data_IF_009370043016
#
_entry.id   IF_009370043016
#
_cell.length_a   1.000
_cell.length_b   1.000
_cell.length_c   1.000
_cell.angle_alpha   90.00
_cell.angle_beta   90.00
_cell.angle_gamma   90.00
#
_symmetry.space_group_name_H-M   'P 1'
#
loop_
_entity.id
_entity.type
_entity.pdbx_description
1 polymer ?
#
# COMPACT_ATOMS: atom_id res chain seq x y z
N UNK A 1 1.65 7.61 -15.37
CA UNK A 1 2.34 6.38 -15.08
C UNK A 1 1.54 5.29 -15.52
N UNK A 2 2.00 4.45 -15.47
CA UNK A 2 1.53 2.89 -16.36
C UNK A 2 1.23 2.04 -15.43
N UNK A 3 0.19 1.00 -15.47
CA UNK A 3 -0.17 0.13 -14.41
C UNK A 3 -0.96 -0.93 -15.10
N UNK A 4 -0.49 -2.40 -14.34
CA UNK A 4 -0.89 -3.84 -14.44
C UNK A 4 -1.87 -4.01 -13.78
N UNK A 5 -3.14 -4.17 -14.23
CA UNK A 5 -4.09 -5.40 -13.41
C UNK A 5 -3.55 -6.67 -12.93
N UNK A 6 -3.40 -7.13 -12.34
CA UNK A 6 -3.28 -8.69 -11.94
C UNK A 6 -4.34 -9.37 -11.58
N UNK A 7 -4.43 -10.77 -11.46
CA UNK A 7 -4.71 -11.54 -11.35
C UNK A 7 -5.63 -12.05 -9.88
N UNK A 8 -6.56 -12.10 -9.20
CA UNK A 8 -6.80 -12.31 -8.27
C UNK A 8 -6.19 -12.33 -7.48
N UNK A 9 -5.74 -11.96 -6.54
CA UNK A 9 -4.69 -11.92 -5.42
C UNK A 9 -5.33 -12.38 -3.88
N UNK A 10 -4.31 -11.77 -2.69
CA UNK A 10 -5.18 -12.17 -1.46
C UNK A 10 -5.84 -10.88 -0.60
N UNK A 11 -5.64 -10.03 -1.59
CA UNK A 11 -6.45 -9.13 -1.18
C UNK A 11 -7.71 -8.59 -2.40
N UNK A 12 -8.07 -9.82 -3.49
CA UNK A 12 -9.01 -9.24 -4.48
C UNK A 12 -7.89 -8.69 -5.69
N UNK A 13 -9.00 -8.30 -6.98
CA UNK A 13 -7.80 -7.67 -7.69
C UNK A 13 -7.82 -6.65 -7.42
N UNK A 14 -6.15 -6.23 -7.38
CA UNK A 14 -5.67 -4.79 -7.76
C UNK A 14 -4.54 -4.99 -8.48
N UNK A 15 -4.08 -3.48 -8.99
CA UNK A 15 -3.53 -3.10 -10.05
C UNK A 15 -2.10 -2.31 -9.25
N UNK A 16 -0.90 -2.89 -9.93
CA UNK A 16 0.21 -1.95 -9.49
C UNK A 16 1.28 -1.34 -10.34
N UNK A 17 1.92 -0.49 -10.40
CA UNK A 17 2.70 0.48 -11.10
C UNK A 17 3.76 -0.79 -11.75
N UNK A 18 3.74 -0.51 -12.77
CA UNK A 18 4.40 -1.45 -13.86
C UNK A 18 5.96 -1.22 -13.32
N UNK A 19 6.62 -0.10 -13.09
CA UNK A 19 8.06 0.08 -12.60
C UNK A 19 7.62 1.07 -11.33
N UNK A 20 8.70 1.34 -10.53
CA UNK A 20 8.80 2.30 -9.38
C UNK A 20 8.84 3.57 -9.55
N UNK A 21 8.69 4.24 -8.83
CA UNK A 21 8.13 5.83 -8.77
C UNK A 21 9.01 6.41 -9.30
N UNK A 22 9.11 6.94 -10.92
CA UNK A 22 10.64 8.18 -11.19
C UNK A 22 11.14 9.18 -10.57
N UNK A 23 11.98 9.69 -10.55
CA UNK A 23 12.62 10.59 -9.94
C UNK A 23 11.56 12.20 -10.52
N UNK A 24 11.54 11.85 -11.93
CA UNK A 24 10.33 13.07 -12.72
C UNK A 24 8.89 13.02 -12.29
N UNK A 25 8.56 11.61 -12.15
CA UNK A 25 7.07 11.84 -11.62
C UNK A 25 6.84 11.83 -10.32
N UNK A 26 7.90 11.69 -9.16
CA UNK A 26 7.75 12.46 -7.93
C UNK A 26 8.09 14.00 -7.90
N UNK A 27 8.77 14.41 -8.72
CA UNK A 27 8.70 15.70 -8.92
C UNK A 27 7.75 16.48 -9.89
N UNK A 28 7.31 16.54 -10.41
CA UNK A 28 6.02 16.27 -10.78
C UNK A 28 4.56 16.87 -9.85
N UNK A 29 4.79 15.78 -9.35
CA UNK A 29 3.85 15.34 -7.61
C UNK A 29 4.42 16.47 -6.62
N UNK A 30 5.38 16.14 -6.38
CA UNK A 30 5.69 16.40 -4.77
C UNK A 30 5.99 18.28 -5.12
N UNK A 31 6.87 18.29 -6.84
CA UNK A 31 7.60 19.32 -6.24
C UNK A 31 8.97 19.73 -6.08
N UNK A 32 9.84 18.42 -6.17
CA UNK A 32 11.26 19.13 -5.27
C UNK A 32 11.44 17.31 -6.00
N UNK A 33 12.63 17.14 -6.02
CA UNK A 33 13.54 15.46 -6.26
C UNK A 33 14.44 15.33 -4.97
N UNK A 34 13.80 14.58 -3.89
CA UNK A 34 14.89 14.41 -3.10
C UNK A 34 15.75 13.45 -2.89
N UNK A 35 16.15 12.71 -4.73
CA UNK A 35 16.81 11.81 -4.62
C UNK A 35 18.27 12.16 -4.93
N UNK A 36 19.29 11.00 -4.11
CA UNK A 36 21.10 11.36 -3.96
C UNK A 36 21.23 11.28 -5.44
N UNK A 37 20.49 9.85 -5.93
CA UNK A 37 21.59 9.78 -7.33
C UNK A 37 20.78 10.56 -8.45
N UNK A 38 21.36 10.90 -9.62
CA UNK A 38 20.49 11.72 -10.38
C UNK A 38 20.08 10.80 -11.92
N UNK A 39 18.67 11.09 -11.86
CA UNK A 39 18.37 10.80 -13.14
C UNK A 39 16.48 10.88 -13.20
N UNK A 40 16.35 11.40 -14.26
CA UNK A 40 14.63 11.80 -14.38
C UNK A 40 13.93 9.91 -14.76
N UNK A 41 14.66 9.39 -15.33
CA UNK A 41 13.88 7.54 -15.12
C UNK A 41 14.55 7.09 -14.09
N UNK A 42 15.69 7.48 -13.07
CA UNK A 42 15.59 6.54 -12.36
C UNK A 42 14.48 6.29 -10.94
N UNK A 43 14.54 5.72 -10.14
CA UNK A 43 13.62 5.43 -9.34
C UNK A 43 13.84 6.53 -8.20
N UNK A 44 12.70 7.29 -7.88
CA UNK A 44 13.28 8.20 -6.46
C UNK A 44 13.40 7.54 -5.64
N UNK A 45 14.33 7.99 -5.02
CA UNK A 45 15.24 7.53 -3.32
C UNK A 45 15.48 8.33 -2.67
N UNK A 46 15.58 8.15 -0.93
CA UNK A 46 15.65 9.29 -0.44
C UNK A 46 14.37 9.68 0.37
N UNK A 47 13.32 8.68 0.09
CA UNK A 47 12.41 9.16 0.69
C UNK A 47 11.73 8.23 1.63
N UNK A 48 10.97 8.98 2.96
CA UNK A 48 10.66 8.00 3.82
C UNK A 48 8.93 7.48 3.79
N UNK A 49 8.62 6.65 4.60
CA UNK A 49 7.46 6.43 4.14
C UNK A 49 6.27 7.31 4.49
N UNK A 50 6.74 8.15 5.11
CA UNK A 50 5.48 9.43 5.01
C UNK A 50 5.40 10.17 4.09
N UNK A 51 6.99 10.06 3.37
CA UNK A 51 6.44 11.19 1.32
C UNK A 51 6.31 9.90 1.38
N UNK A 52 6.42 9.04 0.96
CA UNK A 52 5.81 7.97 -0.33
C UNK A 52 4.38 7.78 -0.05
N UNK A 53 3.71 8.43 1.60
CA UNK A 53 1.76 7.83 1.72
C UNK A 53 1.98 9.38 1.15
N UNK A 54 2.61 10.71 1.63
CA UNK A 54 2.25 12.05 0.81
C UNK A 54 2.18 12.31 0.12
N UNK A 55 3.21 11.56 -1.35
CA UNK A 55 3.03 11.24 -2.70
C UNK A 55 1.76 10.49 -3.13
N UNK A 56 1.57 9.80 -2.61
CA UNK A 56 0.13 8.90 -2.82
C UNK A 56 -1.27 9.54 -2.76
N UNK A 57 -1.24 9.92 -1.50
CA UNK A 57 -2.62 11.33 -1.49
C UNK A 57 -2.24 12.39 -2.02
N UNK A 58 -1.35 13.20 -2.33
CA UNK A 58 -1.02 13.69 -3.51
C UNK A 58 -1.47 13.96 -4.67
N UNK A 59 -1.22 12.46 -5.33
CA UNK A 59 -1.34 12.04 -6.86
C UNK A 59 -2.84 11.67 -6.80
N UNK A 60 -3.74 11.07 -5.59
CA UNK A 60 -4.86 10.78 -5.21
C UNK A 60 -5.55 11.82 -5.77
N UNK A 61 -5.30 13.10 -5.11
CA UNK A 61 -5.66 14.52 -4.90
C UNK A 61 -5.86 15.38 -6.50
N UNK A 62 -4.95 15.06 -7.35
CA UNK A 62 -4.89 15.68 -8.52
C UNK A 62 -6.33 15.31 -9.51
N UNK A 63 -6.69 16.94 -9.64
CA UNK A 63 -7.93 17.03 -10.88
C UNK A 63 -8.25 15.55 -11.45
N UNK A 64 -7.62 15.54 -12.40
CA UNK A 64 -7.45 14.66 -13.66
C UNK A 64 -7.34 13.11 -12.53
N UNK A 65 -7.42 13.03 -11.47
CA UNK A 65 -6.95 11.39 -10.59
C UNK A 65 -8.52 11.24 -10.07
N UNK A 66 -8.94 12.53 -9.59
CA UNK A 66 -10.22 12.76 -8.80
C UNK A 66 -11.13 12.43 -10.06
N UNK A 67 -11.30 12.95 -11.35
CA UNK A 67 -12.04 13.12 -12.32
C UNK A 67 -12.28 11.41 -12.98
N UNK A 68 -10.85 10.79 -12.96
CA UNK A 68 -11.10 9.36 -13.30
C UNK A 68 -11.51 8.22 -12.10
N UNK A 69 -11.81 8.73 -10.62
CA UNK A 69 -12.04 8.00 -9.71
C UNK A 69 -10.43 7.26 -9.50
N UNK A 70 -9.35 7.56 -9.51
CA UNK A 70 -8.36 6.74 -9.17
C UNK A 70 -7.92 7.16 -7.45
N UNK A 71 -7.71 6.14 -7.21
CA UNK A 71 -7.09 6.53 -5.69
C UNK A 71 -5.56 5.31 -5.51
N UNK A 72 -4.71 5.85 -5.37
CA UNK A 72 -3.24 5.90 -5.15
C UNK A 72 -2.66 5.28 -3.68
N UNK A 73 -1.97 4.29 -3.29
CA UNK A 73 -1.68 4.16 -1.87
C UNK A 73 -0.28 3.35 -2.19
N UNK A 74 0.43 3.10 -1.34
CA UNK A 74 1.10 1.91 -1.52
C UNK A 74 0.89 0.04 -1.40
N UNK A 75 1.31 -0.50 -1.95
CA UNK A 75 0.87 -1.74 -1.88
C UNK A 75 0.85 -2.43 -0.52
N UNK A 76 0.63 -3.14 -0.14
CA UNK A 76 0.34 -4.15 1.20
C UNK A 76 1.62 -5.10 0.64
N UNK A 77 2.22 -5.58 1.66
CA UNK A 77 3.41 -6.45 1.82
C UNK A 77 3.08 -7.72 0.90
N UNK A 78 2.11 -8.00 1.51
CA UNK A 78 1.18 -9.44 0.99
C UNK A 78 0.69 -9.07 -0.78
N UNK A 79 1.12 -7.89 -1.29
CA UNK A 79 0.40 -7.45 -2.69
C UNK A 79 1.87 -7.62 -3.24
N UNK A 80 3.40 -6.90 -2.79
CA UNK A 80 4.85 -6.68 -3.20
C UNK A 80 4.77 -8.23 -3.48
N UNK A 81 4.52 -9.22 -2.29
CA UNK A 81 5.34 -10.37 -2.85
C UNK A 81 4.53 -11.01 -4.24
N UNK A 82 3.15 -10.83 -3.90
CA UNK A 82 1.92 -11.50 -4.62
C UNK A 82 2.42 -11.09 -6.57
N UNK A 83 2.78 -9.99 -6.33
CA UNK A 83 3.26 -8.88 -8.00
C UNK A 83 4.52 -9.41 -7.92
N UNK A 84 5.83 -9.78 -7.27
CA UNK A 84 7.17 -9.83 -7.38
C UNK A 84 7.11 -11.60 -7.76
N UNK A 85 6.54 -12.23 -7.13
CA UNK A 85 6.42 -14.11 -7.22
C UNK A 85 5.74 -14.36 -8.66
N UNK A 86 4.73 -13.13 -9.10
CA UNK A 86 4.23 -13.43 -10.87
C UNK A 86 3.65 -14.98 -11.14
N UNK A 87 3.17 -15.70 -9.88
CA UNK A 87 2.70 -17.25 -9.99
C UNK A 87 4.32 -17.67 -10.18
N UNK A 88 4.85 -17.52 -9.34
CA UNK A 88 5.82 -18.32 -8.67
C UNK A 88 6.16 -18.91 -7.15
N UNK A 89 6.71 -20.00 -7.01
CA UNK A 89 6.98 -20.25 -5.42
C UNK A 89 8.68 -20.25 -5.74
N UNK A 90 9.25 -20.20 -6.32
CA UNK A 90 10.64 -20.35 -6.48
C UNK A 90 11.27 -18.62 -5.86
N UNK A 91 12.87 -19.06 -5.27
CA UNK A 91 13.46 -17.89 -4.91
C UNK A 91 13.58 -16.57 -5.58
N UNK A 92 13.42 -16.72 -6.92
CA UNK A 92 13.16 -15.39 -7.37
C UNK A 92 11.91 -15.42 -8.68
N UNK A 93 11.84 -14.50 -9.28
CA UNK A 93 10.42 -15.31 -10.08
C UNK A 93 10.75 -15.46 -11.35
N UNK A 94 12.21 -15.64 -11.74
CA UNK A 94 12.55 -16.16 -12.99
C UNK A 94 13.06 -17.94 -12.25
N UNK A 95 13.18 -18.27 -10.92
CA UNK A 95 13.75 -19.37 -11.18
C UNK A 95 14.15 -19.07 -9.35
N UNK A 96 15.22 -20.31 -9.32
CA UNK A 96 15.91 -20.32 -8.20
C UNK A 96 17.48 -20.22 -8.00
N UNK A 97 17.95 -19.92 -9.18
CA UNK A 97 19.27 -20.01 -9.41
C UNK A 97 19.56 -18.38 -9.15
N UNK A 98 20.88 -18.18 -8.28
CA UNK A 98 20.92 -16.53 -8.56
C UNK A 98 21.82 -15.57 -9.45
N UNK A 99 22.61 -16.84 -10.48
CA UNK A 99 22.85 -16.65 -11.33
C UNK A 99 22.41 -15.69 -12.49
N UNK A 100 21.18 -16.29 -12.61
CA UNK A 100 20.08 -15.05 -13.81
C UNK A 100 19.50 -14.03 -13.15
N UNK A 101 19.96 -13.42 -11.63
CA UNK A 101 19.66 -12.26 -10.95
C UNK A 101 20.02 -11.35 -11.79
N UNK A 102 21.31 -11.43 -12.26
CA UNK A 102 22.25 -9.91 -13.49
C UNK A 102 20.73 -9.36 -14.52
N UNK A 103 20.14 -10.89 -14.99
CA UNK A 103 19.35 -9.95 -16.09
C UNK A 103 18.02 -9.14 -15.72
N UNK A 104 18.01 -9.54 -14.36
CA UNK A 104 16.08 -8.87 -13.72
C UNK A 104 16.52 -8.05 -13.06
N UNK A 105 18.09 -7.36 -12.32
CA UNK A 105 17.66 -6.61 -11.18
C UNK A 105 19.14 -5.99 -11.28
N UNK A 106 19.47 -4.83 -10.68
CA UNK A 106 20.64 -4.00 -10.39
C UNK A 106 20.83 -4.04 -9.10
N UNK A 107 21.56 -4.85 -8.46
CA UNK A 107 22.09 -5.43 -6.95
C UNK A 107 23.47 -4.87 -7.09
N UNK A 108 24.39 -5.53 -5.73
CA UNK A 108 25.73 -5.05 -5.55
C UNK A 108 26.66 -5.01 -6.54
N UNK A 109 26.69 -6.43 -6.80
CA UNK A 109 27.40 -7.01 -7.63
C UNK A 109 27.20 -6.46 -9.42
N UNK A 110 26.30 -5.83 -9.84
CA UNK A 110 25.95 -5.05 -11.28
C UNK A 110 25.68 -3.61 -11.42
N UNK A 111 25.27 -3.15 -9.72
CA UNK A 111 24.27 -1.90 -9.82
C UNK A 111 25.77 -0.86 -10.23
N UNK A 112 26.87 -0.57 -9.91
CA UNK A 112 27.98 0.56 -9.84
C UNK A 112 28.02 1.18 -8.86
N UNK A 113 27.41 0.91 -7.52
CA UNK A 113 26.94 1.51 -6.86
C UNK A 113 25.98 2.90 -6.72
N UNK A 114 24.85 2.32 -7.72
CA UNK A 114 24.42 3.16 -8.13
C UNK A 114 22.75 3.09 -7.88
N UNK A 115 21.52 3.66 -8.60
CA UNK A 115 20.54 3.06 -8.83
C UNK A 115 20.57 4.19 -10.82
N UNK A 116 19.40 2.73 -11.29
CA UNK A 116 19.53 2.64 -12.88
C UNK A 116 18.02 3.27 -13.50
N UNK A 117 17.88 3.79 -14.72
CA UNK A 117 16.59 3.55 -14.74
C UNK A 117 15.97 2.65 -15.00
N UNK A 118 14.53 2.97 -14.51
CA UNK A 118 14.01 2.10 -14.38
C UNK A 118 13.27 1.21 -15.69
N UNK A 119 13.55 -0.12 -15.59
CA UNK A 119 12.96 -1.33 -16.56
C UNK A 119 14.07 -1.56 -17.40
N UNK A 120 15.02 -1.72 -16.64
CA UNK A 120 16.13 -1.45 -17.93
C UNK A 120 16.96 -2.84 -17.89
N UNK A 121 16.30 -3.92 -17.00
CA UNK A 121 16.60 -5.16 -16.81
C UNK A 121 15.06 -6.36 -17.33
N UNK A 122 15.10 -7.51 -17.38
CA UNK A 122 14.37 -8.50 -17.87
C UNK A 122 12.65 -8.18 -17.02
N UNK A 123 11.64 -8.09 -17.60
CA UNK A 123 10.45 -7.87 -16.13
C UNK A 123 10.08 -9.39 -15.63
N UNK A 124 9.42 -9.71 -14.90
CA UNK A 124 9.10 -11.26 -14.25
C UNK A 124 7.87 -11.17 -15.18
N UNK A 125 7.07 -12.78 -15.04
CA UNK A 125 6.30 -13.04 -15.95
C UNK A 125 4.75 -12.46 -15.97
N UNK A 126 4.69 -11.52 -15.43
CA UNK A 126 3.35 -10.38 -15.40
C UNK A 126 3.92 -9.01 -15.97
N UNK A 127 4.93 -8.59 -16.18
CA UNK A 127 5.56 -7.80 -17.17
C UNK A 127 5.86 -6.53 -15.64
N UNK A 128 6.01 -6.50 -14.57
CA UNK A 128 6.88 -5.80 -13.82
C UNK A 128 8.08 -5.61 -13.79
N UNK A 129 8.65 -4.59 -13.68
CA UNK A 129 10.03 -4.51 -13.63
C UNK A 129 10.55 -4.05 -12.32
N UNK A 130 11.97 -3.91 -11.95
CA UNK A 130 12.64 -3.83 -11.03
C UNK A 130 12.07 -4.70 -9.62
N UNK A 131 11.13 -5.68 -9.27
CA UNK A 131 11.07 -6.35 -8.77
C UNK A 131 11.93 -7.07 -7.52
N UNK A 132 12.89 -7.02 -7.81
CA UNK A 132 14.36 -7.93 -7.52
C UNK A 132 15.51 -6.93 -7.53
N UNK A 133 15.17 -5.50 -7.02
CA UNK A 133 16.64 -4.88 -7.08
C UNK A 133 16.05 -3.15 -7.43
N UNK A 134 17.46 -2.42 -7.45
CA UNK A 134 17.65 -1.12 -7.76
C UNK A 134 17.10 -0.52 -6.45
N UNK A 135 15.52 -0.16 -5.87
CA UNK A 135 15.72 0.21 -4.48
C UNK A 135 14.50 -0.76 -3.96
N UNK A 136 14.68 -0.70 -2.32
CA UNK A 136 13.78 -1.18 -1.59
C UNK A 136 12.25 -0.30 -1.74
N UNK A 137 11.53 -1.22 -1.93
CA UNK A 137 9.75 -0.97 -2.04
C UNK A 137 9.39 -0.63 -0.11
N UNK A 138 8.75 0.54 0.06
CA UNK A 138 8.04 0.40 1.31
C UNK A 138 6.56 -0.07 0.83
N UNK A 139 6.13 -0.72 1.89
CA UNK A 139 4.83 -1.22 2.25
C UNK A 139 4.04 -0.79 3.16
N UNK A 140 2.57 -0.98 2.95
CA UNK A 140 1.66 0.21 3.46
C UNK A 140 0.89 -0.47 4.58
N UNK A 141 1.12 -1.60 4.87
CA UNK A 141 1.00 -2.82 6.18
C UNK A 141 1.72 -1.76 7.21
N UNK A 142 0.53 -1.52 8.57
CA UNK A 142 0.72 -1.31 10.18
C UNK A 142 0.15 -2.20 10.94
N UNK A 143 0.63 -2.28 12.50
CA UNK A 143 1.14 -0.93 12.98
C UNK A 143 1.86 -0.82 13.29
N UNK A 144 2.88 0.02 13.78
CA UNK A 144 4.48 0.86 14.88
C UNK A 144 4.95 0.41 13.55
N UNK A 145 6.48 1.50 14.64
CA UNK A 145 7.90 1.41 14.17
C UNK A 145 8.20 0.03 14.50
N UNK A 146 8.97 -0.92 13.51
CA UNK A 146 9.52 -1.14 12.28
C UNK A 146 8.48 -0.99 10.82
N UNK A 147 8.92 -0.47 9.77
CA UNK A 147 7.86 -0.36 8.67
C UNK A 147 8.58 -1.62 7.72
N UNK A 148 7.89 -2.40 6.83
CA UNK A 148 8.41 -3.14 5.83
C UNK A 148 8.68 -2.40 4.41
N UNK A 149 10.02 -3.02 3.98
CA UNK A 149 9.89 -3.33 2.54
C UNK A 149 10.76 -4.68 1.83
N UNK A 150 10.47 -4.72 0.62
CA UNK A 150 10.47 -5.38 -0.33
C UNK A 150 11.54 -5.05 -1.38
N UNK A 151 11.75 -6.12 -2.27
CA UNK A 151 12.67 -6.43 -3.44
C UNK A 151 14.15 -6.02 -3.33
N UNK A 152 14.88 -5.76 -2.42
CA UNK A 152 16.33 -5.75 -2.24
C UNK A 152 16.41 -3.85 -3.01
N UNK A 153 17.79 -4.28 -3.32
CA UNK A 153 18.77 -2.68 -4.00
C UNK A 153 19.74 -2.67 -4.52
N UNK A 154 20.27 -2.09 -5.20
CA UNK A 154 21.49 -1.47 -5.57
C UNK A 154 22.92 -2.06 -4.90
N UNK A 155 23.01 -1.94 -3.70
CA UNK A 155 23.56 -2.22 -2.63
C UNK A 155 23.57 -3.50 -1.77
N UNK A 156 22.65 -4.57 -2.02
CA UNK A 156 21.96 -5.18 -2.00
C UNK A 156 22.93 -6.74 -2.61
N UNK A 157 23.24 -7.74 -1.83
CA UNK A 157 23.31 -8.65 -1.97
C UNK A 157 22.53 -9.64 -2.65
N UNK A 158 22.82 -10.80 -3.53
CA UNK A 158 21.51 -11.42 -3.96
C UNK A 158 20.31 -12.10 -3.45
N UNK A 159 20.59 -12.62 -1.90
CA UNK A 159 19.80 -13.05 -1.36
C UNK A 159 19.16 -12.11 -0.47
N UNK A 160 19.10 -11.16 -0.50
CA UNK A 160 17.73 -9.80 -0.04
C UNK A 160 17.27 -9.49 -1.58
N UNK A 161 17.49 -9.91 -2.65
CA UNK A 161 16.86 -9.61 -3.84
C UNK A 161 15.49 -10.70 -4.04
N UNK A 162 15.69 -11.99 -3.24
CA UNK A 162 14.94 -12.90 -3.20
C UNK A 162 12.90 -12.69 -2.79
N UNK A 163 12.19 -12.86 -3.69
CA UNK A 163 10.46 -12.93 -3.50
C UNK A 163 10.14 -12.83 -2.39
N UNK A 164 10.61 -13.51 -1.18
CA UNK A 164 10.07 -13.59 0.07
C UNK A 164 10.47 -13.02 0.62
N UNK A 165 12.04 -12.22 1.00
CA UNK A 165 12.72 -11.29 1.37
C UNK A 165 12.05 -10.52 2.08
N UNK A 166 12.25 -10.11 3.30
CA UNK A 166 11.57 -8.31 3.93
C UNK A 166 12.71 -8.66 5.41
N UNK A 167 12.64 -6.49 4.74
CA UNK A 167 13.51 -6.05 5.56
C UNK A 167 12.76 -4.87 6.51
N UNK A 168 13.28 -4.51 7.47
CA UNK A 168 12.19 -4.01 8.51
C UNK A 168 12.90 -2.37 8.70
N UNK A 169 12.08 -0.89 9.12
CA UNK A 169 12.97 0.01 9.63
C UNK A 169 12.32 1.18 9.80
N UNK A 170 13.19 1.88 10.70
CA UNK A 170 12.20 2.89 11.36
C UNK A 170 11.34 3.63 10.25
N UNK A 171 10.38 4.26 10.14
CA UNK A 171 9.58 5.23 9.06
C UNK A 171 9.98 6.13 8.62
N UNK A 172 10.95 6.70 9.89
CA UNK A 172 11.49 8.13 9.19
C UNK A 172 13.10 7.68 9.15
N UNK A 173 13.53 6.85 8.73
CA UNK A 173 14.63 6.70 8.08
C UNK A 173 15.34 6.50 6.25
N UNK A 174 15.99 7.64 6.01
CA UNK A 174 16.05 7.89 4.95
C UNK A 174 17.45 7.28 4.45
N UNK A 175 17.17 6.72 3.03
CA UNK A 175 18.20 6.03 2.68
C UNK A 175 18.32 6.04 1.32
N UNK A 176 19.40 5.92 0.16
CA UNK A 176 19.48 5.91 -0.84
C UNK A 176 18.93 5.00 -1.68
N UNK A 177 18.65 4.34 -0.66
CA UNK A 177 17.87 2.30 -1.48
C UNK A 177 16.50 2.28 -0.96
N UNK A 178 15.78 3.65 -0.81
CA UNK A 178 14.63 3.19 0.14
C UNK A 178 13.52 4.23 -1.21
N UNK A 179 12.96 3.66 -2.10
CA UNK A 179 12.10 4.15 -2.86
C UNK A 179 10.38 3.36 -2.61
N UNK A 180 9.49 3.13 -3.55
CA UNK A 180 8.40 2.82 -3.71
C UNK A 180 7.78 2.48 -4.75
N UNK A 181 6.91 1.68 -5.10
CA UNK A 181 5.81 1.25 -6.11
C UNK A 181 4.26 1.75 -5.93
N UNK A 182 3.43 2.18 -6.74
CA UNK A 182 2.12 2.23 -6.51
C UNK A 182 1.33 1.09 -6.66
N UNK A 183 0.37 1.07 -5.69
CA UNK A 183 -1.14 0.46 -6.22
C UNK A 183 -2.33 1.31 -6.30
N UNK A 184 -3.00 0.67 -7.29
CA UNK A 184 -4.06 1.87 -7.23
C UNK A 184 -5.42 0.67 -6.78
N UNK A 185 -6.16 1.44 -5.62
CA UNK A 185 -7.35 0.93 -5.08
C UNK A 185 -8.64 0.48 -6.31
N UNK A 186 -9.02 -0.91 -6.36
CA UNK A 186 -10.17 -1.36 -6.55
C UNK A 186 -11.05 -0.13 -6.45
N UNK A 187 -12.28 0.51 -7.47
CA UNK A 187 -13.39 1.47 -7.11
C UNK A 187 -14.17 0.17 -6.36
N UNK A 188 -14.65 0.53 -4.99
CA UNK A 188 -15.10 -0.33 -4.28
C UNK A 188 -16.59 -0.15 -5.11
N UNK A 189 -16.60 -1.06 -5.69
CA UNK A 189 -18.26 -1.72 -6.06
C UNK A 189 -19.12 -1.70 -4.89
N UNK A 190 -19.45 -1.13 -4.69
CA UNK A 190 -21.07 -1.45 -3.62
C UNK A 190 -21.25 -2.63 -3.25
N UNK A 191 -20.45 -2.85 -1.88
CA UNK A 191 -21.27 -4.47 -1.38
C UNK A 191 -22.34 -4.84 -1.44
N UNK A 192 -22.56 -5.94 -1.90
CA UNK A 192 -24.31 -6.61 -2.30
C UNK A 192 -24.51 -6.26 -0.87
N UNK A 193 -25.53 -5.69 -0.66
CA UNK A 193 -26.84 -4.84 0.44
C UNK A 193 -26.73 -6.60 0.36
N UNK A 194 -27.07 -6.94 1.97
CA UNK A 194 -27.46 -8.37 2.92
C UNK A 194 -28.84 -8.61 2.31
N UNK A 195 -28.95 -9.52 1.15
CA UNK A 195 -30.04 -10.91 1.13
C UNK A 195 -30.43 -11.41 2.13
N UNK A 196 -30.87 -10.99 3.52
CA UNK A 196 -31.18 -12.00 4.36
C UNK A 196 -32.89 -12.02 4.18
N UNK A 197 -33.64 -12.96 3.39
CA UNK A 197 -34.77 -14.23 3.35
C UNK A 197 -35.77 -13.51 4.22
N UNK A 198 -36.71 -12.85 3.10
CA UNK A 198 -38.40 -13.00 3.94
C UNK A 198 -38.67 -14.37 3.51
N UNK A 199 -38.41 -15.01 4.35
CA UNK A 199 -39.01 -16.05 5.21
C UNK A 199 -40.69 -15.87 5.90
N UNK A 200 -41.52 -16.46 4.61
CA UNK A 200 -43.06 -16.18 4.76
C UNK A 200 -43.67 -17.13 5.84
N UNK A 201 -44.70 -16.74 6.79
CA UNK A 201 -45.29 -17.44 7.50
C UNK A 201 -45.71 -19.01 6.90
N UNK A 202 -45.83 -19.73 8.29
CA UNK A 202 -46.12 -20.90 7.97
C UNK A 202 -46.56 -21.73 9.87
N UNK A 203 -47.64 -21.92 9.89
CA UNK A 203 -48.70 -22.09 11.18
C UNK A 203 -48.26 -23.49 11.70
N UNK A 204 -48.55 -23.52 13.06
CA UNK A 204 -49.23 -24.33 14.17
C UNK A 204 -48.43 -25.20 14.60
N UNK A 205 -48.18 -25.72 15.83
CA UNK A 205 -47.94 -26.95 17.00
C UNK A 205 -47.94 -26.62 17.88
N UNK A 206 -48.67 -26.53 18.63
CA UNK A 206 -48.67 -26.94 20.05
C UNK A 206 -48.33 -27.77 20.81
N UNK A 207 -47.63 -27.78 22.10
CA UNK A 207 -47.84 -28.79 23.28
C UNK A 207 -47.25 -27.74 24.38
N UNK A 208 -48.09 -28.27 25.48
CA UNK A 208 -47.85 -27.62 26.46
C UNK A 208 -47.33 -28.45 27.94
N UNK A 209 -46.55 -28.03 29.13
CA UNK A 209 -46.30 -28.13 30.45
C UNK A 209 -45.20 -29.75 30.29
N UNK A 210 -44.48 -29.59 31.34
CA UNK A 210 -44.64 -29.33 32.50
C UNK A 210 -43.28 -28.90 33.70
N UNK A 211 -42.81 -27.78 34.69
CA UNK A 211 -42.56 -27.75 35.76
C UNK A 211 -41.30 -27.89 36.08
N UNK A 212 -40.78 -26.62 36.89
CA UNK A 212 -39.75 -26.32 37.27
C UNK A 212 -39.32 -24.70 37.72
N UNK A 213 -39.79 -25.03 39.15
CA UNK A 213 -40.24 -23.04 40.29
C UNK A 213 -39.00 -22.71 40.19
N UNK A 214 -39.11 -20.98 40.09
CA UNK A 214 -38.66 -19.72 40.58
C UNK A 214 -38.07 -19.96 42.78
N UNK A 215 -37.69 -18.84 43.08
CA UNK A 215 -36.77 -17.28 42.45
C UNK A 215 -35.52 -16.77 43.54
N UNK A 216 -34.72 -15.69 42.75
CA UNK A 216 -34.87 -15.05 43.64
C UNK A 216 -34.28 -13.39 43.18
N UNK A 217 -34.84 -12.54 43.04
CA UNK A 217 -34.53 -11.13 43.49
C UNK A 217 -33.37 -10.40 43.48
N UNK A 218 -33.77 -8.97 42.55
CA UNK A 218 -33.52 -7.67 42.41
C UNK A 218 -32.51 -7.06 43.16
N UNK A 219 -31.68 -5.68 42.88
CA UNK A 219 -32.00 -4.47 43.71
C UNK A 219 -30.88 -3.24 42.81
N UNK A 220 -31.63 -2.64 42.15
CA UNK A 220 -31.10 -1.11 42.07
C UNK A 220 -30.19 -0.52 42.95
N UNK A 221 -29.73 0.63 42.69
CA UNK A 221 -30.58 2.03 42.17
C UNK A 221 -29.07 3.03 41.95
N UNK A 222 -29.42 4.32 41.13
CA UNK A 222 -28.65 5.34 41.28
C UNK A 222 -27.63 6.01 40.58
N UNK A 223 -28.13 6.99 39.49
CA UNK A 223 -28.06 8.00 39.32
C UNK A 223 -27.01 9.22 39.71
N UNK A 224 -26.30 9.68 38.43
CA UNK A 224 -26.43 11.62 38.55
C UNK A 224 -25.27 11.85 37.63
N UNK A 225 -25.96 12.66 36.53
CA UNK A 225 -24.90 13.98 35.60
C UNK A 225 -24.89 15.25 36.41
N UNK A 226 -24.68 15.91 36.49
CA UNK A 226 -24.40 16.60 35.39
C UNK A 226 -22.69 17.72 35.01
N UNK A 227 -22.10 18.04 34.11
CA UNK A 227 -22.03 19.63 33.76
C UNK A 227 -21.52 19.95 32.53
N UNK A 228 -22.22 19.98 31.92
CA UNK A 228 -22.17 21.75 31.01
C UNK A 228 -20.61 22.49 30.74
N UNK A 229 -19.81 22.93 29.74
CA UNK A 229 -19.55 24.01 29.41
C UNK A 229 -19.47 24.04 27.73
N UNK A 230 -20.22 24.97 27.69
CA UNK A 230 -20.03 25.76 26.01
C UNK A 230 -18.77 26.82 26.01
N UNK A 231 -18.47 26.47 24.97
CA UNK A 231 -17.53 27.69 24.52
C UNK A 231 -17.86 28.15 23.00
N UNK A 232 -18.22 29.32 23.17
CA UNK A 232 -18.65 30.10 21.77
C UNK A 232 -17.71 30.37 20.65
N UNK A 233 -18.44 30.01 19.16
CA UNK A 233 -17.57 30.62 18.23
C UNK A 233 -17.50 31.87 18.60
N UNK A 234 -16.44 32.44 17.75
CA UNK A 234 -16.56 33.65 16.65
C UNK A 234 -15.30 33.40 15.83
N UNK A 235 -14.81 34.03 14.34
CA UNK A 235 -14.60 33.44 13.57
C UNK A 235 -13.67 34.50 12.20
N UNK A 236 -13.57 33.71 11.33
CA UNK A 236 -12.79 34.66 9.85
C UNK A 236 -11.70 35.48 10.11
N UNK A 237 -10.46 34.78 8.98
CA UNK A 237 -9.42 35.71 8.31
C UNK A 237 -9.14 35.19 7.17
N UNK A 238 -10.40 35.24 6.27
CA UNK A 238 -9.81 35.21 5.05
C UNK A 238 -9.49 36.64 4.39
N UNK A 239 -7.93 36.46 3.59
CA UNK A 239 -7.69 38.02 3.13
C UNK A 239 -7.40 37.00 1.18
N UNK A 240 -7.45 37.71 0.32
CA UNK A 240 -7.79 37.49 -0.80
C UNK A 240 -6.25 38.07 -1.38
N UNK A 241 -5.37 36.97 -2.14
CA UNK A 241 -4.47 37.50 -2.83
C UNK A 241 -4.68 37.27 -4.70
N UNK A 242 -5.45 38.01 -5.21
CA UNK A 242 -5.52 37.49 -6.97
C UNK A 242 -3.94 37.94 -7.30
N UNK A 243 -4.18 37.29 -8.62
CA UNK A 243 -3.07 37.61 -9.71
C UNK A 243 -2.26 38.58 -9.33
N UNK A 244 -0.92 38.34 -10.27
CA UNK A 244 -0.48 38.96 -11.33
C UNK A 244 0.24 36.79 -12.24
#
# INVERSE_FOLDING_TARGET
MSFKRLPIGPSGGFSIGVHEVTQSQDESVMGANPSSFKGANNPVENVSWDDAVAFCAKLSALPAEVAAGRVYRLPTEAESEYACRAGTTTGYSFGDDAQDLGEYAWFSDNSGNTTHGVGEKLPNGWGLYDMHGNVWEWCSDAEGSPRVYRGGSWDDDAASCRTAYRGTVDPLSLNYSYGFHLALSSPSGKSPEAEQGKLSRGCCGQYEDTSGQLPNQAVSTGVATPATMCFHAFPELFQNVETI
#
